data_IF_311435533615
#
_entry.id   IF_311435533615
#
_cell.length_a   1.000
_cell.length_b   1.000
_cell.length_c   1.000
_cell.angle_alpha   90.00
_cell.angle_beta   90.00
_cell.angle_gamma   90.00
#
_symmetry.space_group_name_H-M   'P 1'
#
loop_
_entity.id
_entity.type
_entity.pdbx_description
1 polymer ?
#
# COMPACT_ATOMS: atom_id res chain seq x y z
N UNK A 1 -5.06 26.16 5.12
CA UNK A 1 -5.39 24.75 4.79
C UNK A 1 -4.59 23.79 5.94
N UNK A 2 -5.23 22.95 6.43
CA UNK A 2 -4.58 22.01 7.32
C UNK A 2 -4.25 20.92 6.43
N UNK A 3 -2.33 20.79 6.67
CA UNK A 3 -1.41 19.93 5.98
C UNK A 3 -1.82 18.93 6.65
N UNK A 4 -2.50 17.26 6.07
CA UNK A 4 -2.75 16.57 6.61
C UNK A 4 -1.03 15.51 7.04
N UNK A 5 -0.96 15.26 7.91
CA UNK A 5 0.42 14.68 8.13
C UNK A 5 0.73 13.90 6.87
N UNK A 6 1.82 13.74 6.26
CA UNK A 6 2.17 12.69 5.26
C UNK A 6 2.80 11.08 5.94
N UNK A 7 2.34 10.45 5.25
CA UNK A 7 2.03 9.02 5.59
C UNK A 7 3.50 8.52 5.27
N UNK A 8 3.97 7.84 6.53
CA UNK A 8 5.44 7.26 6.38
C UNK A 8 5.02 6.00 5.74
N UNK A 9 6.06 5.21 5.05
CA UNK A 9 6.10 4.27 5.06
C UNK A 9 6.92 3.29 5.61
N UNK A 10 6.34 2.96 7.26
CA UNK A 10 7.62 2.37 7.91
C UNK A 10 8.11 0.93 7.72
N UNK A 11 8.90 0.38 7.72
CA UNK A 11 8.90 -1.34 7.31
C UNK A 11 7.81 -1.90 8.50
N UNK A 12 7.25 -2.07 9.46
CA UNK A 12 5.92 -2.70 9.66
C UNK A 12 4.92 -2.13 8.86
N UNK A 13 4.76 -1.76 8.58
CA UNK A 13 3.45 -1.14 7.18
C UNK A 13 3.73 -1.55 6.16
N UNK A 14 4.90 -1.45 5.42
CA UNK A 14 5.43 -2.27 4.44
C UNK A 14 5.47 -3.85 4.26
N UNK A 15 5.77 -4.23 5.67
CA UNK A 15 5.21 -6.00 5.36
C UNK A 15 4.32 -6.37 5.92
N UNK A 16 3.20 -5.51 6.35
CA UNK A 16 1.91 -5.23 5.99
C UNK A 16 1.32 -5.32 4.46
N UNK A 17 1.48 -4.39 4.06
CA UNK A 17 1.67 -4.21 2.79
C UNK A 17 1.79 -5.37 1.53
N UNK A 18 3.15 -5.77 2.20
CA UNK A 18 3.63 -7.05 1.30
C UNK A 18 2.95 -8.48 1.43
N UNK A 19 2.27 -8.64 2.84
CA UNK A 19 1.59 -9.89 3.36
C UNK A 19 -0.25 -9.51 2.78
N UNK A 20 -0.63 -8.41 2.31
CA UNK A 20 -1.47 -7.81 1.65
C UNK A 20 -1.84 -7.95 0.24
N UNK A 21 -0.08 -7.98 -0.47
CA UNK A 21 -0.15 -7.99 -1.91
C UNK A 21 0.28 -9.45 -2.01
N UNK A 22 0.76 -10.34 -1.53
CA UNK A 22 1.16 -11.45 -1.28
C UNK A 22 -0.46 -12.52 -1.18
N UNK A 23 -1.60 -12.19 -0.24
CA UNK A 23 -2.27 -12.40 -0.07
C UNK A 23 -3.84 -12.57 -1.14
N UNK A 24 -3.73 -11.42 -1.83
CA UNK A 24 -4.27 -11.29 -2.38
C UNK A 24 -3.85 -11.32 -4.21
N UNK A 25 -2.70 -11.89 -4.47
CA UNK A 25 -2.15 -12.09 -5.37
C UNK A 25 -2.00 -11.29 -6.57
N UNK A 26 -1.51 -11.46 -7.77
CA UNK A 26 -1.21 -10.45 -8.92
C UNK A 26 -2.28 -10.00 -9.49
N UNK A 27 -3.73 -10.26 -10.07
CA UNK A 27 -4.59 -10.15 -10.65
C UNK A 27 -5.53 -9.17 -9.52
N UNK A 28 -5.59 -9.38 -8.12
CA UNK A 28 -6.79 -8.72 -7.26
C UNK A 28 -5.79 -7.87 -6.35
N UNK A 29 -4.04 -7.71 -6.23
CA UNK A 29 -3.62 -7.22 -5.92
C UNK A 29 -3.81 -4.90 -6.57
N UNK A 30 -4.87 -4.66 -6.28
CA UNK A 30 -5.32 -3.67 -6.84
C UNK A 30 -5.51 -2.61 -5.41
N UNK A 31 -5.12 -1.21 -5.69
CA UNK A 31 -4.94 -0.36 -4.40
C UNK A 31 -6.00 -0.25 -3.39
N UNK A 32 -7.35 -0.79 -4.18
CA UNK A 32 -9.16 -0.60 -3.29
C UNK A 32 -8.24 -1.89 -2.58
N UNK A 33 -8.54 -3.03 -2.81
CA UNK A 33 -8.36 -4.42 -2.37
C UNK A 33 -7.26 -4.44 -0.93
N UNK A 34 -5.92 -4.29 -1.62
CA UNK A 34 -4.83 -3.65 -0.54
C UNK A 34 -5.52 -2.71 0.94
N UNK A 35 -5.77 -1.67 0.62
CA UNK A 35 -6.19 -0.99 1.51
C UNK A 35 -6.87 -1.69 2.71
N UNK A 36 -8.34 -2.32 1.97
CA UNK A 36 -9.23 -2.75 2.55
C UNK A 36 -8.35 -4.09 3.59
N UNK A 37 -7.85 -5.12 2.33
CA UNK A 37 -6.84 -6.12 3.66
C UNK A 37 -6.01 -5.61 4.67
N UNK A 38 -5.51 -4.22 4.69
CA UNK A 38 -4.72 -3.78 5.35
C UNK A 38 -5.61 -2.93 6.78
N UNK A 39 -6.37 -2.34 6.81
CA UNK A 39 -7.13 -2.12 7.27
C UNK A 39 -6.52 -1.31 8.66
N UNK A 40 -5.99 0.02 8.46
CA UNK A 40 -5.47 0.75 8.96
C UNK A 40 -6.48 2.07 9.25
N UNK A 41 -5.91 2.26 9.80
CA UNK A 41 -6.74 3.79 10.09
C UNK A 41 -6.36 5.33 9.76
N UNK A 42 -6.57 5.99 8.58
CA UNK A 42 -5.37 7.01 7.86
C UNK A 42 -5.25 6.26 6.89
N UNK A 43 -4.94 5.27 6.62
CA UNK A 43 -4.51 4.74 5.04
C UNK A 43 -5.28 5.10 3.94
N UNK A 44 -5.45 6.01 2.49
CA UNK A 44 -6.16 5.98 1.95
C UNK A 44 -5.41 5.05 0.52
N UNK A 45 -6.50 5.29 -0.46
CA UNK A 45 -6.55 4.01 -1.49
C UNK A 45 -5.43 5.05 -2.21
N UNK A 46 -5.19 6.15 -2.32
CA UNK A 46 -4.13 6.94 -3.39
C UNK A 46 -2.49 6.41 -2.33
N UNK A 47 -2.16 6.46 -1.37
CA UNK A 47 -1.26 6.19 -0.70
C UNK A 47 -0.88 4.63 -0.94
N UNK A 48 -2.16 3.69 -0.87
CA UNK A 48 -1.39 2.57 -1.22
C UNK A 48 -1.21 2.31 -2.59
N UNK A 49 -2.07 3.21 -3.77
CA UNK A 49 -1.78 3.46 -5.46
C UNK A 49 0.08 3.79 -5.31
N UNK A 50 0.45 4.99 -4.83
CA UNK A 50 1.45 5.55 -4.92
C UNK A 50 2.63 4.82 -4.55
N UNK A 51 2.05 3.71 -3.81
CA UNK A 51 3.58 2.76 -3.26
C UNK A 51 3.58 1.60 -4.01
N UNK A 52 2.54 1.10 -4.11
CA UNK A 52 2.06 -0.08 -5.01
C UNK A 52 2.71 0.24 -6.85
N UNK A 53 2.52 1.39 -7.12
CA UNK A 53 3.59 2.19 -8.28
C UNK A 53 4.97 1.15 -8.10
N UNK A 54 5.43 2.09 -7.19
CA UNK A 54 7.09 1.83 -6.93
C UNK A 54 7.41 0.32 -6.70
N UNK A 55 6.60 -0.54 -5.83
CA UNK A 55 6.63 -1.00 -5.86
C UNK A 55 7.10 -2.24 -6.71
N UNK A 56 6.14 -2.00 -7.87
CA UNK A 56 5.97 -3.18 -9.26
C UNK A 56 6.85 -2.33 -9.65
N UNK A 57 7.72 -1.23 -10.03
CA UNK A 57 8.83 -0.81 -10.35
C UNK A 57 10.40 -1.53 -10.07
N UNK A 58 9.96 -1.86 -8.87
CA UNK A 58 11.66 -1.90 -7.90
C UNK A 58 11.50 -3.39 -8.26
N UNK A 59 10.03 -4.21 -8.72
CA UNK A 59 10.25 -5.89 -8.80
C UNK A 59 10.18 -6.05 -9.85
N UNK A 60 10.02 -5.09 -11.23
CA UNK A 60 11.01 -5.56 -12.40
C UNK A 60 12.19 -5.20 -12.78
N UNK A 61 13.45 -4.71 -12.01
CA UNK A 61 14.64 -5.35 -12.12
C UNK A 61 14.96 -6.49 -11.44
#
# INVERSE_FOLDING_TARGET
AIKRPRLVWTPQLHKKFESAVQKLGTEKAVPKNIMQEMNIDGLTRENVASHLQKYRMLRRK
#
